data_IF_901035124830
#
_entry.id   IF_901035124830
#
_cell.length_a   1.000
_cell.length_b   1.000
_cell.length_c   1.000
_cell.angle_alpha   90.00
_cell.angle_beta   90.00
_cell.angle_gamma   90.00
#
_symmetry.space_group_name_H-M   'P 1'
#
loop_
_entity.id
_entity.type
_entity.pdbx_description
1 polymer ?
#
# COMPACT_ATOMS: atom_id res chain seq x y z
N UNK A 1 99.51 -7.30 16.79
CA UNK A 1 100.17 -8.98 16.62
C UNK A 1 98.73 -9.90 16.69
N UNK A 2 98.71 -10.69 16.35
CA UNK A 2 97.40 -11.78 16.18
C UNK A 2 96.08 -11.35 15.71
N UNK A 3 95.78 -12.19 15.44
CA UNK A 3 95.73 -12.98 14.08
C UNK A 3 93.70 -12.96 14.26
N UNK A 4 93.28 -13.18 13.12
CA UNK A 4 92.31 -13.24 12.25
C UNK A 4 91.35 -14.86 12.90
N UNK A 5 90.16 -14.58 13.09
CA UNK A 5 89.56 -16.07 12.31
C UNK A 5 88.03 -15.08 11.94
N UNK A 6 87.75 -16.01 10.60
CA UNK A 6 86.65 -15.75 9.99
C UNK A 6 86.02 -16.75 10.48
N UNK A 7 84.34 -16.56 10.84
CA UNK A 7 83.46 -17.40 10.78
C UNK A 7 82.31 -17.01 10.03
N UNK A 8 81.85 -17.45 8.92
CA UNK A 8 80.52 -16.97 8.33
C UNK A 8 79.23 -17.72 8.93
N UNK A 9 78.29 -17.20 9.09
CA UNK A 9 77.11 -17.99 9.40
C UNK A 9 76.26 -16.83 8.76
N UNK A 10 75.62 -17.94 8.13
CA UNK A 10 74.62 -18.04 6.68
C UNK A 10 73.23 -17.62 7.67
N UNK A 11 72.76 -16.74 7.24
CA UNK A 11 71.42 -16.53 8.03
C UNK A 11 70.05 -16.86 6.92
N UNK A 12 69.56 -17.91 7.02
CA UNK A 12 68.38 -18.36 6.58
C UNK A 12 66.68 -16.86 7.04
N UNK A 13 67.19 -16.61 5.83
CA UNK A 13 65.72 -15.69 5.77
C UNK A 13 64.26 -16.07 5.61
N UNK A 14 63.87 -16.46 7.09
CA UNK A 14 62.25 -16.59 6.85
C UNK A 14 61.55 -16.15 6.41
N UNK A 15 60.94 -15.97 5.17
CA UNK A 15 60.18 -14.82 4.72
C UNK A 15 58.90 -16.00 5.12
N UNK A 16 57.98 -15.32 6.57
CA UNK A 16 56.87 -15.26 6.65
C UNK A 16 55.90 -14.79 6.69
N UNK A 17 55.40 -15.63 5.28
CA UNK A 17 53.94 -14.98 4.22
C UNK A 17 52.98 -14.86 5.37
N UNK A 18 52.58 -13.48 5.59
CA UNK A 18 51.98 -13.43 6.49
C UNK A 18 50.47 -13.41 5.78
N UNK A 19 49.61 -13.99 5.58
CA UNK A 19 48.53 -14.39 4.56
C UNK A 19 47.23 -13.33 5.39
N UNK A 20 46.71 -12.61 5.16
CA UNK A 20 45.68 -11.58 5.54
C UNK A 20 44.35 -12.77 5.75
N UNK A 21 43.77 -13.08 6.96
CA UNK A 21 42.44 -13.66 7.15
C UNK A 21 41.97 -12.43 7.26
N UNK A 22 41.21 -12.22 5.28
CA UNK A 22 40.09 -11.76 5.17
C UNK A 22 39.02 -11.70 6.30
N UNK A 23 38.56 -11.63 7.24
CA UNK A 23 36.88 -11.39 7.89
C UNK A 23 36.38 -10.82 6.80
N UNK A 24 35.43 -12.26 6.32
CA UNK A 24 34.28 -11.69 5.58
C UNK A 24 33.64 -11.32 6.56
N UNK A 25 33.09 -10.15 7.14
CA UNK A 25 31.75 -9.84 8.10
C UNK A 25 30.72 -10.22 7.07
N UNK A 26 29.90 -11.66 7.10
CA UNK A 26 28.96 -11.58 6.74
C UNK A 26 27.90 -10.99 7.27
N UNK A 27 27.65 -9.07 6.85
CA UNK A 27 26.51 -8.81 7.38
C UNK A 27 25.37 -9.17 7.02
N UNK A 28 24.51 -10.26 8.28
CA UNK A 28 23.55 -10.85 8.11
C UNK A 28 22.58 -9.38 8.04
N UNK A 29 22.41 -9.03 7.15
CA UNK A 29 20.77 -8.40 6.74
C UNK A 29 19.62 -9.01 7.51
N UNK A 30 19.32 -9.29 8.17
CA UNK A 30 18.02 -9.62 9.18
C UNK A 30 17.23 -8.60 7.99
N UNK A 31 16.78 -9.24 6.79
CA UNK A 31 15.44 -9.25 6.40
C UNK A 31 14.52 -8.81 7.12
N UNK A 32 13.77 -7.71 7.62
CA UNK A 32 12.61 -7.48 8.77
C UNK A 32 11.77 -8.24 8.34
N UNK A 33 11.34 -9.66 9.04
CA UNK A 33 10.47 -10.38 8.62
C UNK A 33 8.91 -9.37 8.49
N UNK A 34 8.90 -9.04 6.91
CA UNK A 34 7.84 -8.81 5.97
C UNK A 34 6.60 -9.72 6.54
N UNK A 35 5.23 -9.05 6.57
CA UNK A 35 4.10 -10.10 6.25
C UNK A 35 3.77 -9.30 4.87
N UNK A 36 3.13 -10.68 4.33
CA UNK A 36 2.54 -10.26 2.98
C UNK A 36 0.66 -10.06 3.00
N UNK A 37 0.06 -9.36 2.32
CA UNK A 37 -1.45 -9.23 2.37
C UNK A 37 -2.16 -10.37 2.02
N UNK A 38 -2.52 -11.19 2.89
CA UNK A 38 -3.63 -11.90 1.29
C UNK A 38 -4.88 -11.03 0.97
N UNK A 39 -4.40 -11.31 -0.21
CA UNK A 39 -5.79 -10.43 -1.44
C UNK A 39 -6.90 -11.01 -1.56
N UNK A 40 -6.43 -12.31 -1.26
CA UNK A 40 -7.91 -12.82 -1.50
C UNK A 40 -9.07 -13.03 -0.15
N UNK A 41 -8.88 -12.70 1.00
CA UNK A 41 -9.42 -12.87 2.36
C UNK A 41 -9.13 -11.12 2.74
N UNK A 42 -8.52 -10.77 2.22
CA UNK A 42 -8.75 -8.94 2.65
C UNK A 42 -10.13 -7.90 1.43
N UNK A 43 -10.44 -7.23 2.00
CA UNK A 43 -11.84 -6.59 1.05
C UNK A 43 -11.46 -5.01 1.49
N UNK A 44 -11.68 -4.28 0.22
CA UNK A 44 -11.56 -2.65 0.27
C UNK A 44 -13.21 -1.89 -0.54
N UNK A 45 -13.95 -1.39 0.40
CA UNK A 45 -15.25 -0.97 -0.12
C UNK A 45 -15.23 0.55 -0.14
N UNK A 46 -15.83 0.97 -1.26
CA UNK A 46 -15.46 2.56 -1.77
C UNK A 46 -17.30 2.27 -1.45
N UNK A 47 -17.85 3.43 -0.65
CA UNK A 47 -19.69 4.05 -0.76
C UNK A 47 -19.64 5.09 -1.17
N UNK A 48 -20.25 5.16 -2.44
CA UNK A 48 -20.37 6.58 -2.67
C UNK A 48 -21.93 6.91 -2.45
N UNK A 49 -22.03 8.18 -2.17
CA UNK A 49 -23.33 8.61 -1.71
C UNK A 49 -23.81 9.96 -2.95
N UNK A 50 -25.39 9.97 -3.08
CA UNK A 50 -25.84 10.66 -4.16
C UNK A 50 -25.93 11.78 -3.11
N UNK A 51 -26.69 13.11 -3.81
CA UNK A 51 -26.99 14.69 -3.59
C UNK A 51 -27.98 14.89 -4.34
N UNK A 52 -28.69 16.17 -4.05
CA UNK A 52 -29.50 16.80 -4.89
C UNK A 52 -30.99 16.49 -4.56
N UNK A 53 -31.97 17.40 -5.40
CA UNK A 53 -33.48 17.07 -5.05
C UNK A 53 -34.07 15.99 -5.55
N UNK A 54 -33.49 15.30 -6.44
CA UNK A 54 -34.01 14.06 -6.79
C UNK A 54 -33.32 13.08 -6.46
N UNK A 55 -32.32 12.80 -5.56
CA UNK A 55 -31.90 12.49 -4.50
C UNK A 55 -31.98 10.60 -4.14
N UNK A 56 -33.18 10.86 -3.82
CA UNK A 56 -34.73 9.98 -3.07
C UNK A 56 -34.95 8.73 -4.62
N UNK A 57 -34.43 9.07 -5.93
CA UNK A 57 -34.78 8.25 -6.89
C UNK A 57 -33.41 7.59 -7.42
N UNK A 58 -32.56 8.27 -6.83
CA UNK A 58 -31.01 7.31 -7.81
C UNK A 58 -30.52 6.28 -6.45
N UNK A 59 -30.00 5.49 -6.77
CA UNK A 59 -29.17 4.58 -5.84
C UNK A 59 -27.62 5.02 -5.56
N UNK A 60 -27.32 4.63 -4.16
CA UNK A 60 -26.06 4.72 -3.85
C UNK A 60 -24.93 3.67 -4.75
N UNK A 61 -23.80 3.60 -4.86
CA UNK A 61 -22.96 2.90 -5.38
C UNK A 61 -22.44 2.42 -4.03
N UNK A 62 -22.14 0.60 -4.51
CA UNK A 62 -21.02 0.76 -3.51
C UNK A 62 -19.76 0.19 -4.47
N UNK A 63 -18.31 -0.04 -4.34
CA UNK A 63 -17.16 -0.10 -4.89
C UNK A 63 -16.47 -0.99 -4.42
N UNK A 64 -16.08 -2.61 -4.99
CA UNK A 64 -14.89 -3.03 -4.71
C UNK A 64 -14.01 -2.20 -5.24
N UNK A 65 -12.52 -2.47 -4.55
CA UNK A 65 -11.64 -2.42 -4.95
C UNK A 65 -10.57 -3.77 -4.62
N UNK A 66 -10.05 -3.92 -5.55
CA UNK A 66 -9.22 -5.28 -4.89
C UNK A 66 -8.17 -4.97 -4.74
N UNK A 67 -7.19 -5.22 -3.64
CA UNK A 67 -5.93 -5.03 -3.44
C UNK A 67 -5.17 -6.47 -4.50
N UNK A 68 -4.33 -5.36 -5.43
CA UNK A 68 -3.28 -6.32 -6.07
C UNK A 68 -2.41 -6.75 -5.53
N UNK A 69 -1.21 -5.82 -4.72
CA UNK A 69 -0.14 -6.68 -3.98
C UNK A 69 -0.18 -5.80 -2.83
N UNK A 70 0.62 -5.98 -1.22
CA UNK A 70 0.44 -5.32 -0.21
C UNK A 70 2.00 -5.88 0.42
N UNK A 71 2.42 -5.29 1.04
CA UNK A 71 3.49 -5.73 1.97
C UNK A 71 3.59 -4.55 3.81
N UNK A 72 4.10 -5.55 4.55
CA UNK A 72 3.41 -4.95 5.71
C UNK A 72 4.96 -4.84 6.66
N UNK A 73 5.92 -4.58 6.37
CA UNK A 73 6.82 -4.29 7.54
C UNK A 73 6.65 -3.76 9.17
N UNK A 74 5.81 -4.72 10.10
CA UNK A 74 5.42 -3.61 10.97
C UNK A 74 6.54 -3.05 12.25
N UNK A 75 7.54 -3.92 12.30
CA UNK A 75 8.67 -3.20 12.75
C UNK A 75 9.56 -1.97 12.13
N UNK A 76 9.47 -1.54 10.83
CA UNK A 76 9.68 -0.60 10.11
C UNK A 76 8.68 0.49 10.27
N UNK A 77 7.41 -0.13 10.71
CA UNK A 77 6.40 1.12 10.55
C UNK A 77 5.99 1.18 8.76
N UNK A 78 6.52 0.32 7.71
CA UNK A 78 6.23 0.77 6.45
C UNK A 78 4.74 0.10 6.16
N UNK A 79 3.85 -0.03 5.30
CA UNK A 79 2.71 -0.30 4.73
C UNK A 79 2.82 0.37 3.10
N UNK A 80 2.72 -0.89 2.20
CA UNK A 80 2.46 -0.86 0.85
C UNK A 80 1.56 -1.20 0.50
N UNK A 81 0.52 -0.72 0.04
CA UNK A 81 -0.88 -1.31 -0.68
C UNK A 81 -1.15 -0.72 -2.42
N UNK A 82 -1.20 -1.96 -3.39
CA UNK A 82 -1.69 -0.87 -4.37
C UNK A 82 -2.80 -2.25 -4.93
N UNK A 83 -3.95 -0.79 -5.43
CA UNK A 83 -5.36 -1.27 -6.39
C UNK A 83 -5.06 -1.05 -7.81
N UNK A 84 -5.52 -2.04 -9.04
CA UNK A 84 -5.51 -2.09 -10.05
C UNK A 84 -6.68 -1.17 -10.58
N UNK A 85 -6.80 0.05 -10.89
CA UNK A 85 -8.05 0.62 -10.86
C UNK A 85 -8.89 -0.03 -12.00
N UNK A 86 -8.87 -0.54 -13.00
CA UNK A 86 -9.04 -0.98 -14.00
C UNK A 86 -9.88 -2.18 -13.77
N UNK A 87 -9.34 -3.11 -12.55
CA UNK A 87 -9.93 -4.52 -11.79
C UNK A 87 -11.37 -3.63 -10.82
N UNK A 88 -11.56 -2.89 -10.52
CA UNK A 88 -12.78 -2.10 -9.32
C UNK A 88 -13.94 -2.78 -10.18
N UNK A 89 -14.69 -2.64 -9.26
CA UNK A 89 -16.38 -2.96 -9.21
C UNK A 89 -17.48 -2.58 -8.94
N UNK A 90 -18.23 -1.96 -9.76
CA UNK A 90 -19.80 -1.70 -9.14
C UNK A 90 -20.24 -2.71 -8.63
N UNK A 91 -20.81 -2.99 -7.53
CA UNK A 91 -21.37 -4.38 -7.09
C UNK A 91 -23.29 -4.11 -6.49
N UNK A 92 -23.60 -3.05 -6.54
CA UNK A 92 -25.07 -2.52 -6.28
C UNK A 92 -26.08 -4.02 -6.76
N UNK A 93 -26.04 -5.13 -6.74
CA UNK A 93 -26.83 -5.86 -6.77
C UNK A 93 -28.24 -5.82 -7.20
N UNK A 94 -29.02 -4.60 -6.45
CA UNK A 94 -30.23 -3.92 -6.80
C UNK A 94 -30.71 -3.31 -8.21
N UNK A 95 -29.34 -2.80 -8.68
CA UNK A 95 -29.63 -2.27 -9.96
C UNK A 95 -29.69 -3.76 -11.28
N UNK A 96 -30.59 -3.18 -11.91
CA UNK A 96 -30.33 -3.84 -13.59
C UNK A 96 -29.07 -4.12 -13.93
N UNK A 97 -28.62 -5.44 -14.99
CA UNK A 97 -27.17 -5.08 -15.22
C UNK A 97 -26.46 -4.51 -16.27
N UNK A 98 -28.14 -3.90 -17.14
CA UNK A 98 -27.58 -2.37 -17.88
C UNK A 98 -27.15 -1.48 -16.89
N UNK A 99 -27.79 -1.06 -16.34
CA UNK A 99 -27.46 0.04 -15.82
C UNK A 99 -26.29 0.58 -14.88
N UNK A 100 -25.62 -1.13 -13.91
CA UNK A 100 -24.83 -1.47 -13.84
C UNK A 100 -23.36 -1.05 -14.29
N UNK A 101 -23.70 -2.03 -15.61
CA UNK A 101 -22.84 -2.02 -16.42
C UNK A 101 -22.38 -0.07 -17.05
N UNK A 102 -23.26 0.43 -17.08
CA UNK A 102 -23.15 1.70 -16.97
C UNK A 102 -22.78 2.19 -16.77
N UNK A 103 -22.90 2.35 -14.95
CA UNK A 103 -21.80 3.04 -13.87
C UNK A 103 -20.82 2.42 -13.77
N UNK A 104 -20.49 1.35 -13.99
CA UNK A 104 -18.89 0.61 -14.26
C UNK A 104 -18.22 1.43 -15.36
N UNK A 105 -18.61 1.51 -16.61
CA UNK A 105 -18.35 2.16 -17.45
C UNK A 105 -17.79 3.07 -17.26
N UNK A 106 -18.81 4.39 -16.26
CA UNK A 106 -18.47 5.54 -16.73
C UNK A 106 -17.39 5.54 -15.42
N UNK A 107 -17.54 4.75 -14.56
CA UNK A 107 -16.65 4.67 -12.92
C UNK A 107 -14.95 4.82 -13.69
N UNK A 108 -14.89 3.85 -14.69
CA UNK A 108 -13.61 3.26 -15.31
C UNK A 108 -12.75 4.27 -16.23
N UNK A 109 -14.02 5.53 -16.58
CA UNK A 109 -13.61 5.76 -17.89
C UNK A 109 -12.83 7.70 -17.40
N UNK A 110 -12.70 8.43 -18.81
CA UNK A 110 -12.05 9.63 -18.18
C UNK A 110 -12.60 10.54 -17.42
N UNK A 111 -14.26 10.17 -16.88
CA UNK A 111 -15.13 11.45 -16.25
C UNK A 111 -14.84 11.04 -14.87
N UNK A 112 -14.39 9.99 -14.52
CA UNK A 112 -14.33 9.29 -12.91
C UNK A 112 -12.72 9.15 -12.75
N UNK A 113 -12.23 7.48 -13.10
CA UNK A 113 -11.34 7.21 -12.61
C UNK A 113 -9.73 7.22 -13.51
N UNK A 114 -10.44 7.77 -14.64
CA UNK A 114 -9.46 7.43 -15.94
C UNK A 114 -8.29 6.15 -15.80
N UNK A 115 -9.21 5.19 -15.56
CA UNK A 115 -7.95 3.95 -15.08
C UNK A 115 -7.22 3.07 -16.08
N UNK A 116 -7.29 3.98 -17.78
CA UNK A 116 -6.85 3.64 -18.97
C UNK A 116 -5.23 4.51 -18.58
N UNK A 117 -5.74 5.32 -17.88
CA UNK A 117 -4.22 6.66 -17.86
C UNK A 117 -3.43 6.42 -16.44
N UNK A 118 -4.32 5.97 -15.59
CA UNK A 118 -4.04 6.17 -14.30
C UNK A 118 -4.29 4.68 -13.69
N UNK A 119 -3.44 3.95 -13.66
CA UNK A 119 -4.27 2.46 -13.73
C UNK A 119 -4.27 1.61 -12.27
N UNK A 120 -2.76 2.86 -11.80
CA UNK A 120 -2.69 2.47 -10.14
C UNK A 120 -3.07 3.34 -9.24
N UNK A 121 -3.48 2.68 -8.01
CA UNK A 121 -3.84 3.31 -6.75
C UNK A 121 -3.15 3.00 -6.08
N UNK A 122 -2.10 3.67 -5.21
CA UNK A 122 -1.16 3.63 -4.29
C UNK A 122 -1.06 4.13 -2.86
N UNK A 123 -1.28 3.43 -1.56
CA UNK A 123 -1.08 3.95 -0.12
C UNK A 123 0.08 3.57 0.34
N UNK A 124 0.84 4.68 0.97
CA UNK A 124 2.32 4.06 1.12
C UNK A 124 2.05 4.68 2.75
N UNK A 125 2.64 3.88 3.84
CA UNK A 125 2.61 4.01 4.78
C UNK A 125 3.67 5.13 5.37
N UNK A 126 4.01 6.32 6.17
CA UNK A 126 5.31 6.74 6.42
C UNK A 126 5.31 6.33 7.90
N UNK A 127 4.07 6.39 8.37
CA UNK A 127 4.14 6.56 10.15
C UNK A 127 2.78 5.86 10.42
N UNK A 128 3.51 5.20 11.93
CA UNK A 128 2.55 4.17 12.17
C UNK A 128 2.96 4.55 14.02
N UNK A 129 1.56 4.84 14.55
CA UNK A 129 1.65 5.70 15.84
C UNK A 129 0.23 4.48 16.57
N UNK A 130 1.27 4.12 18.01
CA UNK A 130 0.19 3.61 18.68
C UNK A 130 -0.91 4.26 19.39
N UNK A 131 -2.53 3.87 19.24
CA UNK A 131 -3.91 4.83 20.03
C UNK A 131 -3.60 4.50 21.42
N UNK A 132 -3.39 3.59 21.56
CA UNK A 132 -3.23 2.67 22.77
C UNK A 132 -4.54 1.80 22.58
N UNK A 133 -4.17 0.14 22.89
CA UNK A 133 -5.10 -1.09 22.81
C UNK A 133 -4.66 -1.80 21.44
N UNK A 134 -6.14 -2.07 20.79
CA UNK A 134 -5.77 -2.49 20.09
C UNK A 134 -6.15 -1.74 18.31
N UNK A 135 -5.97 -0.26 18.59
CA UNK A 135 -6.31 0.88 17.42
C UNK A 135 -4.81 1.33 17.60
N UNK A 136 -4.54 1.40 16.26
CA UNK A 136 -3.42 1.94 15.33
C UNK A 136 -3.80 3.48 14.77
N UNK A 137 -2.70 4.78 14.51
CA UNK A 137 -3.33 5.95 13.46
C UNK A 137 -2.09 5.33 12.73
N UNK A 138 -1.89 5.40 11.22
CA UNK A 138 -1.71 5.19 10.11
C UNK A 138 -1.66 6.30 9.05
N UNK A 139 -0.33 7.51 9.16
CA UNK A 139 0.05 8.60 8.32
C UNK A 139 0.48 7.93 7.33
N UNK A 140 -0.13 8.03 6.14
CA UNK A 140 0.83 8.30 4.57
C UNK A 140 0.34 8.78 3.36
N UNK A 141 1.04 8.20 2.34
CA UNK A 141 0.35 8.70 1.11
C UNK A 141 -0.43 8.35 0.39
N UNK A 142 -1.50 8.64 -0.10
CA UNK A 142 -2.62 8.36 -1.18
C UNK A 142 -2.24 8.79 -2.45
N UNK A 143 -1.78 8.53 -3.52
CA UNK A 143 -1.72 8.28 -4.61
C UNK A 143 -2.90 7.84 -5.68
N UNK A 144 -3.68 8.51 -5.73
CA UNK A 144 -4.72 8.19 -6.81
C UNK A 144 -4.80 9.28 -7.94
N UNK A 145 -5.19 8.36 -8.96
CA UNK A 145 -6.10 9.51 -10.25
C UNK A 145 -5.12 10.88 -11.02
N UNK A 146 -3.36 10.30 -10.47
CA UNK A 146 -2.27 10.91 -10.33
C UNK A 146 -2.31 12.06 -10.01
N UNK A 147 -2.80 12.07 -8.67
CA UNK A 147 -2.24 13.37 -7.57
C UNK A 147 -2.29 12.44 -6.01
N UNK A 148 -0.49 12.94 -5.66
CA UNK A 148 -0.64 12.29 -4.70
C UNK A 148 -0.90 13.13 -3.29
N UNK A 149 -1.58 12.63 -2.02
CA UNK A 149 -1.81 13.68 -1.08
C UNK A 149 -1.60 12.54 0.47
N UNK A 150 -1.53 13.61 1.44
CA UNK A 150 -1.41 12.45 2.67
C UNK A 150 -2.57 12.73 3.42
N UNK A 151 -2.81 10.95 4.06
CA UNK A 151 -3.95 10.75 4.52
C UNK A 151 -3.49 10.41 5.99
N UNK A 152 -4.38 10.03 6.90
CA UNK A 152 -4.15 9.70 8.13
C UNK A 152 -5.46 8.53 8.61
N UNK A 153 -4.99 7.69 8.66
CA UNK A 153 -5.84 6.51 9.03
C UNK A 153 -6.24 6.11 10.51
N UNK A 154 -7.58 5.72 11.18
CA UNK A 154 -7.32 4.76 12.49
C UNK A 154 -7.89 3.65 11.77
N UNK A 155 -7.06 2.67 12.45
CA UNK A 155 -6.87 1.38 12.09
C UNK A 155 -6.86 0.55 13.29
N UNK A 156 -8.32 -0.84 13.20
CA UNK A 156 -8.29 -1.06 14.44
C UNK A 156 -7.70 -2.97 13.61
N UNK A 157 -6.50 -3.09 15.08
CA UNK A 157 -5.38 -4.61 14.68
C UNK A 157 -5.81 -5.40 15.57
N UNK A 158 -6.28 -7.01 15.25
CA UNK A 158 -6.55 -8.01 16.16
C UNK A 158 -6.37 -9.52 15.16
N UNK A 159 -5.43 -9.86 16.27
CA UNK A 159 -4.72 -11.19 14.93
C UNK A 159 -4.47 -11.06 13.44
N UNK A 160 -3.78 -10.35 13.19
CA UNK A 160 -3.26 -9.72 11.85
C UNK A 160 -4.16 -9.40 10.95
N UNK A 161 -5.33 -8.93 11.31
CA UNK A 161 -6.34 -7.98 10.58
C UNK A 161 -6.24 -7.18 10.67
N UNK A 162 -6.54 -5.74 9.83
CA UNK A 162 -6.91 -4.66 10.33
C UNK A 162 -7.65 -3.96 9.10
N UNK A 163 -8.97 -3.46 10.44
CA UNK A 163 -9.95 -2.86 9.77
C UNK A 163 -9.97 -1.65 9.75
N UNK A 164 -11.02 -0.63 9.19
CA UNK A 164 -11.16 0.67 9.82
C UNK A 164 -11.90 1.10 8.45
N UNK A 165 -12.44 2.35 9.13
CA UNK A 165 -13.49 3.01 8.03
C UNK A 165 -12.79 4.61 7.85
N UNK A 166 -12.43 5.12 6.57
CA UNK A 166 -11.89 7.02 6.70
C UNK A 166 -12.85 7.18 5.58
N UNK A 167 -12.66 8.90 5.03
CA UNK A 167 -13.18 9.40 4.06
C UNK A 167 -12.19 10.01 3.38
N UNK A 168 -12.93 10.44 1.94
CA UNK A 168 -11.48 11.54 1.01
C UNK A 168 -12.64 11.98 0.47
N UNK A 169 -12.13 13.35 -0.27
CA UNK A 169 -12.90 13.97 -1.38
C UNK A 169 -12.43 13.62 -2.52
N UNK A 170 -13.22 13.43 -3.67
CA UNK A 170 -12.96 13.05 -4.93
C UNK A 170 -11.96 14.62 -5.54
N UNK A 171 -12.33 15.43 -4.85
CA UNK A 171 -11.76 16.63 -6.20
C UNK A 171 -10.58 16.86 -5.25
N UNK A 172 -9.73 16.39 -3.93
CA UNK A 172 -8.68 16.30 -3.55
C UNK A 172 -7.57 15.77 -4.54
N UNK A 173 -8.26 14.85 -5.48
CA UNK A 173 -7.41 14.01 -6.18
C UNK A 173 -7.74 14.35 -7.47
N UNK A 174 -8.46 15.78 -7.65
CA UNK A 174 -8.77 16.14 -9.66
C UNK A 174 -9.97 15.46 -10.41
N UNK A 175 -10.36 14.26 -9.17
CA UNK A 175 -11.56 13.80 -9.88
C UNK A 175 -13.23 14.86 -9.57
N UNK A 176 -13.79 15.38 -10.83
CA UNK A 176 -15.12 16.12 -10.31
C UNK A 176 -16.06 15.24 -10.21
N UNK A 177 -17.10 15.31 -8.79
CA UNK A 177 -17.97 14.61 -8.93
C UNK A 177 -19.09 14.32 -9.69
N UNK A 178 -19.06 13.56 -10.39
CA UNK A 178 -20.10 13.24 -11.39
C UNK A 178 -21.91 13.59 -10.67
N UNK A 179 -22.27 14.38 -12.45
CA UNK A 179 -23.68 15.27 -12.38
C UNK A 179 -24.38 14.96 -13.45
N UNK A 180 -25.80 14.58 -13.48
CA UNK A 180 -26.90 14.01 -14.25
C UNK A 180 -27.68 14.62 -14.45
N UNK A 181 -28.79 14.97 -15.19
CA UNK A 181 -29.95 15.51 -15.40
C UNK A 181 -29.94 16.71 -15.34
N UNK A 182 -29.05 17.46 -15.50
CA UNK A 182 -28.97 18.94 -15.24
C UNK A 182 -28.61 18.96 -14.26
N UNK A 183 -27.90 18.74 -13.35
CA UNK A 183 -27.40 18.68 -11.59
C UNK A 183 -28.57 18.35 -11.18
N UNK A 184 -30.03 17.91 -11.33
CA UNK A 184 -30.67 17.29 -10.37
C UNK A 184 -30.42 16.09 -9.62
N UNK A 185 -29.30 15.58 -10.06
CA UNK A 185 -28.68 14.32 -9.22
C UNK A 185 -27.28 14.18 -9.49
N UNK A 186 -26.44 14.56 -7.87
CA UNK A 186 -25.52 14.61 -8.11
C UNK A 186 -24.72 13.80 -7.35
N UNK A 187 -23.57 13.09 -7.62
CA UNK A 187 -22.49 12.28 -6.50
C UNK A 187 -21.92 13.07 -5.53
N UNK A 188 -22.02 12.76 -4.25
CA UNK A 188 -21.43 13.91 -2.76
C UNK A 188 -19.86 13.62 -3.52
N UNK A 189 -19.20 14.56 -3.31
CA UNK A 189 -17.45 14.62 -3.12
C UNK A 189 -17.03 13.47 -2.04
N UNK A 190 -17.83 13.75 -0.99
CA UNK A 190 -17.01 12.57 -0.03
C UNK A 190 -17.28 11.15 -0.36
N UNK A 191 -16.48 10.48 -0.19
CA UNK A 191 -16.84 8.93 -0.50
C UNK A 191 -16.03 8.56 0.87
N UNK A 192 -17.06 7.06 1.41
CA UNK A 192 -16.19 6.55 2.69
C UNK A 192 -15.60 5.35 2.30
N UNK A 193 -14.45 4.59 2.58
CA UNK A 193 -13.78 3.69 2.64
C UNK A 193 -13.67 2.76 3.90
N UNK A 194 -14.01 1.73 3.28
CA UNK A 194 -13.87 0.60 4.32
C UNK A 194 -13.10 -0.36 4.14
N UNK A 195 -12.00 -0.72 5.06
CA UNK A 195 -11.26 -1.93 4.87
C UNK A 195 -11.27 -3.02 5.55
N UNK A 196 -11.21 -4.42 5.24
CA UNK A 196 -11.21 -5.19 6.36
C UNK A 196 -9.24 -5.67 5.35
N UNK A 197 -8.11 -6.09 5.79
CA UNK A 197 -6.76 -6.22 5.70
C UNK A 197 -6.44 -7.62 6.38
N UNK A 198 -6.34 -8.55 6.18
CA UNK A 198 -5.50 -9.83 6.48
C UNK A 198 -4.03 -10.18 5.86
N UNK A 199 -3.33 -9.94 6.83
CA UNK A 199 -1.84 -10.19 6.84
C UNK A 199 -1.39 -11.50 7.16
N UNK A 200 -0.52 -12.36 6.39
CA UNK A 200 -0.18 -13.40 6.58
C UNK A 200 1.48 -13.37 6.75
N UNK A 201 2.36 -14.48 7.01
CA UNK A 201 3.67 -14.31 7.44
C UNK A 201 4.29 -14.06 6.31
N UNK A 202 5.17 -13.33 5.95
CA UNK A 202 6.19 -13.35 4.90
C UNK A 202 6.46 -14.67 4.37
N UNK A 203 6.58 -15.54 3.05
CA UNK A 203 7.18 -16.64 2.77
C UNK A 203 8.62 -17.00 2.92
N UNK A 204 9.90 -15.78 3.84
CA UNK A 204 10.56 -16.21 4.08
C UNK A 204 11.16 -16.31 5.31
N UNK A 205 9.72 -17.05 6.48
CA UNK A 205 9.71 -17.15 8.06
C UNK A 205 10.41 -18.79 8.12
N UNK A 206 11.06 -19.31 7.26
CA UNK A 206 11.39 -20.77 7.48
C UNK A 206 13.24 -20.67 7.42
#
# INVERSE_FOLDING_TARGET
MFLMILETTAKFFVLRFLLPLALISCVNRAAGQGSSIDTTQSRLLIHVSKSGVFSGFADNHEVEARIAEGSLDAKAGRLRLSVDSRKMRVLDPQLPSDKRQQVQERMLGPEVLDSGRFPEIVFEASHVQEGGGETVRVDGMLSLHGVTKPISIVVHQANGRYTGRFALKQRDFGITPVSIAGGTVKVKDGLAIEFDILTVPGENAK
#
